data_IF_119067587935
#
_entry.id   IF_119067587935
#
_cell.length_a   1.000
_cell.length_b   1.000
_cell.length_c   1.000
_cell.angle_alpha   90.00
_cell.angle_beta   90.00
_cell.angle_gamma   90.00
#
_symmetry.space_group_name_H-M   'P 1'
#
loop_
_entity.id
_entity.type
_entity.pdbx_description
1 polymer ?
#
# COMPACT_ATOMS: atom_id res chain seq x y z
N UNK A 1 25.32 11.07 -9.47
CA UNK A 1 24.68 10.00 -9.53
C UNK A 1 24.78 9.42 -8.23
N UNK A 2 25.94 9.44 -7.23
CA UNK A 2 25.27 9.46 -5.67
C UNK A 2 24.56 9.41 -4.94
N UNK A 3 24.05 11.04 -5.29
CA UNK A 3 23.07 11.59 -4.26
C UNK A 3 21.89 11.59 -4.57
N UNK A 4 21.33 10.80 -5.98
CA UNK A 4 20.61 10.74 -6.42
C UNK A 4 19.84 9.32 -5.70
N UNK A 5 20.85 8.33 -5.41
CA UNK A 5 20.62 6.74 -4.59
C UNK A 5 20.37 7.08 -3.50
N UNK A 6 20.85 8.28 -3.04
CA UNK A 6 20.27 8.29 -1.61
C UNK A 6 19.26 9.52 -1.63
N UNK A 7 18.42 10.29 -2.17
CA UNK A 7 17.00 10.38 -2.72
C UNK A 7 16.33 9.81 -2.28
N UNK A 8 16.21 8.35 -3.43
CA UNK A 8 15.90 7.01 -3.17
C UNK A 8 15.40 6.32 -2.09
N UNK A 9 17.04 5.80 -1.65
CA UNK A 9 16.98 5.32 -0.82
C UNK A 9 16.08 5.72 0.54
N UNK A 10 15.87 7.15 1.07
CA UNK A 10 15.67 7.93 1.95
C UNK A 10 14.08 7.82 1.44
N UNK A 11 13.38 7.94 0.01
CA UNK A 11 12.33 7.60 -0.25
C UNK A 11 11.32 6.76 0.14
N UNK A 12 11.85 5.23 0.20
CA UNK A 12 11.80 4.27 0.08
C UNK A 12 11.30 4.08 1.73
N UNK A 13 12.24 3.97 2.60
CA UNK A 13 12.36 4.07 3.43
C UNK A 13 11.00 4.93 4.56
N UNK A 14 10.84 6.00 4.33
CA UNK A 14 9.70 7.04 4.26
C UNK A 14 8.38 6.32 3.94
N UNK A 15 8.65 5.96 2.63
CA UNK A 15 6.67 5.32 2.25
C UNK A 15 6.73 3.56 2.40
N UNK A 16 8.03 2.79 2.69
CA UNK A 16 7.57 2.00 4.29
C UNK A 16 7.40 2.01 5.28
N UNK A 17 7.84 3.11 6.05
CA UNK A 17 7.71 3.44 7.62
C UNK A 17 6.41 4.05 7.49
N UNK A 18 5.45 4.42 6.42
CA UNK A 18 4.42 5.31 6.49
C UNK A 18 3.45 4.22 5.65
N UNK A 19 3.62 2.78 5.14
CA UNK A 19 2.52 1.89 4.81
C UNK A 19 2.61 1.27 5.95
N UNK A 20 3.52 0.91 6.56
CA UNK A 20 3.14 -0.17 8.01
C UNK A 20 2.56 0.72 8.91
N UNK A 21 2.91 1.73 9.24
CA UNK A 21 2.43 2.36 10.15
C UNK A 21 0.72 2.91 9.60
N UNK A 22 0.23 3.15 8.36
CA UNK A 22 -0.98 2.78 7.98
C UNK A 22 -1.81 1.82 7.80
N UNK A 23 -0.88 0.56 7.64
CA UNK A 23 -1.39 -0.47 7.84
C UNK A 23 -1.96 -1.69 9.59
N UNK A 24 -0.98 -0.61 10.29
CA UNK A 24 -1.14 -1.32 11.91
C UNK A 24 -2.46 -0.44 12.34
N UNK A 25 -3.25 1.41 11.71
CA UNK A 25 -3.76 2.38 12.18
C UNK A 25 -5.12 1.14 11.72
N UNK A 26 -5.15 0.44 10.58
CA UNK A 26 -6.16 -0.24 9.59
C UNK A 26 -6.43 -1.08 10.40
N UNK A 27 -5.56 -2.44 11.07
CA UNK A 27 -5.47 -3.28 11.96
C UNK A 27 -6.40 -3.02 13.07
N UNK A 28 -5.87 -1.67 13.86
CA UNK A 28 -6.47 -1.55 14.71
C UNK A 28 -7.94 -0.77 14.86
N UNK A 29 -8.12 -0.35 13.75
CA UNK A 29 -9.84 0.17 14.06
C UNK A 29 -10.60 -1.01 12.64
N UNK A 30 -9.86 -2.12 12.21
CA UNK A 30 -10.33 -2.61 11.85
C UNK A 30 -11.32 -3.88 12.43
N UNK A 31 -12.70 -4.06 12.86
CA UNK A 31 -13.28 -4.89 13.63
C UNK A 31 -13.41 -6.05 11.80
N UNK A 32 -12.68 -7.36 12.57
CA UNK A 32 -13.40 -8.34 11.68
C UNK A 32 -14.34 -9.20 11.84
N UNK A 33 -15.26 -8.82 10.37
CA UNK A 33 -16.64 -9.40 10.37
C UNK A 33 -17.08 -11.20 10.67
N UNK A 34 -15.75 -11.28 11.32
CA UNK A 34 -15.60 -13.00 11.63
C UNK A 34 -16.90 -13.75 11.98
N UNK A 35 -17.06 -12.83 13.38
CA UNK A 35 -18.14 -13.50 13.97
C UNK A 35 -18.96 -13.97 13.66
N UNK A 36 -19.66 -13.03 13.45
CA UNK A 36 -21.29 -13.41 12.39
C UNK A 36 -20.97 -14.11 11.39
N UNK A 37 -20.34 -14.50 10.61
CA UNK A 37 -19.87 -14.85 9.11
C UNK A 37 -20.07 -16.61 10.21
N UNK A 38 -19.44 -16.85 10.90
CA UNK A 38 -18.94 -18.12 11.59
C UNK A 38 -19.90 -19.02 11.72
N UNK A 39 -21.05 -18.28 12.59
CA UNK A 39 -22.48 -19.34 12.67
C UNK A 39 -23.32 -19.56 11.16
N UNK A 40 -22.93 -19.00 9.88
CA UNK A 40 -23.29 -19.03 8.61
C UNK A 40 -23.00 -19.94 7.71
N UNK A 41 -21.81 -20.88 8.58
CA UNK A 41 -20.95 -22.02 7.81
C UNK A 41 -21.67 -23.20 8.00
N UNK A 42 -22.49 -23.52 9.18
CA UNK A 42 -22.96 -24.84 9.10
C UNK A 42 -23.80 -25.43 8.13
N UNK A 43 -24.12 -24.57 7.22
CA UNK A 43 -24.69 -24.82 6.35
C UNK A 43 -23.62 -24.96 4.77
N UNK A 44 -23.03 -24.49 4.48
CA UNK A 44 -21.97 -24.21 3.23
C UNK A 44 -21.44 -25.11 2.43
N UNK A 45 -21.64 -25.42 1.48
CA UNK A 45 -21.03 -26.80 0.70
C UNK A 45 -19.97 -26.83 0.56
N UNK A 46 -18.89 -27.87 0.67
CA UNK A 46 -17.42 -28.41 0.57
C UNK A 46 -17.28 -27.84 -0.58
N UNK A 47 -17.37 -26.77 -1.21
CA UNK A 47 -17.14 -26.62 -2.79
C UNK A 47 -16.11 -25.07 -2.66
N UNK A 48 -14.97 -24.55 -2.52
CA UNK A 48 -14.21 -23.62 -2.85
C UNK A 48 -14.66 -22.87 -4.42
N UNK A 49 -15.28 -21.83 -3.76
CA UNK A 49 -15.61 -21.08 -5.29
C UNK A 49 -14.09 -20.32 -5.42
N UNK A 50 -12.84 -20.50 -6.10
CA UNK A 50 -12.43 -19.08 -6.35
C UNK A 50 -13.02 -17.90 -6.89
N UNK A 51 -13.32 -16.81 -6.47
CA UNK A 51 -13.69 -16.10 -6.37
C UNK A 51 -12.99 -15.23 -7.78
N UNK A 52 -13.89 -14.98 -8.70
CA UNK A 52 -13.14 -14.09 -9.98
C UNK A 52 -12.24 -13.02 -9.29
N UNK A 53 -10.88 -13.11 -9.37
CA UNK A 53 -9.95 -12.08 -8.90
C UNK A 53 -10.02 -10.58 -9.89
N UNK A 54 -10.78 -9.80 -9.25
CA UNK A 54 -10.54 -8.09 -9.81
C UNK A 54 -9.42 -7.75 -9.96
N UNK A 55 -9.09 -7.36 -11.15
CA UNK A 55 -7.58 -6.97 -11.26
C UNK A 55 -7.42 -5.82 -10.15
N UNK A 56 -6.38 -6.18 -9.02
CA UNK A 56 -6.37 -5.12 -8.07
C UNK A 56 -5.68 -3.95 -8.51
N UNK A 57 -5.54 -2.56 -8.72
CA UNK A 57 -5.04 -1.32 -9.29
C UNK A 57 -4.06 -0.92 -7.89
N UNK A 58 -3.79 -2.10 -6.75
CA UNK A 58 -3.18 -1.68 -5.67
C UNK A 58 -1.62 -0.88 -5.95
N UNK A 59 -1.23 -1.35 -7.08
CA UNK A 59 0.20 -0.69 -7.51
C UNK A 59 0.20 0.69 -8.44
N UNK A 60 -1.54 0.95 -8.84
CA UNK A 60 -1.80 2.02 -9.25
C UNK A 60 -1.33 3.46 -8.83
N UNK A 61 -1.34 3.72 -7.50
CA UNK A 61 -1.28 4.74 -6.00
C UNK A 61 0.04 5.03 -5.97
N UNK A 62 0.95 3.77 -5.36
CA UNK A 62 2.16 3.45 -5.09
C UNK A 62 3.36 4.40 -6.73
N UNK A 63 2.72 3.78 -8.06
CA UNK A 63 3.37 4.38 -8.93
C UNK A 63 3.25 5.89 -9.16
N UNK A 64 2.17 6.18 -9.23
CA UNK A 64 1.61 8.03 -8.88
C UNK A 64 2.09 8.90 -7.80
N UNK A 65 2.73 8.38 -6.77
CA UNK A 65 3.22 8.41 -5.61
C UNK A 65 4.92 8.98 -6.20
N UNK A 66 5.28 8.05 -6.39
CA UNK A 66 6.45 7.54 -7.16
C UNK A 66 7.21 8.47 -8.46
N UNK A 67 5.92 8.90 -9.24
CA UNK A 67 6.33 10.31 -10.44
C UNK A 67 6.49 11.42 -9.82
N UNK A 68 5.40 11.44 -8.87
CA UNK A 68 4.72 12.46 -8.36
C UNK A 68 6.77 12.88 -7.27
N UNK A 69 6.96 12.49 -6.46
CA UNK A 69 7.97 12.20 -5.73
C UNK A 69 9.93 12.91 -6.65
N UNK A 70 9.50 12.11 -8.11
CA UNK A 70 10.63 12.24 -8.57
C UNK A 70 10.56 13.72 -9.19
N UNK A 71 9.17 14.65 -9.57
CA UNK A 71 9.19 15.60 -9.99
C UNK A 71 9.59 16.65 -8.95
N UNK A 72 9.03 16.61 -7.69
CA UNK A 72 9.11 17.27 -6.16
C UNK A 72 10.66 17.36 -6.26
N UNK A 73 11.39 15.98 -6.23
CA UNK A 73 12.96 15.83 -6.38
C UNK A 73 13.69 16.94 -7.38
N UNK A 74 13.09 16.81 -8.31
CA UNK A 74 13.82 17.68 -9.30
C UNK A 74 13.87 18.84 -9.66
N UNK A 75 12.76 19.83 -9.07
CA UNK A 75 12.21 20.90 -9.00
C UNK A 75 12.79 21.38 -7.89
N UNK A 76 12.87 21.30 -6.77
CA UNK A 76 13.30 21.65 -5.86
C UNK A 76 14.62 21.60 -5.45
N UNK A 77 15.43 20.30 -6.24
CA UNK A 77 17.05 20.40 -5.78
C UNK A 77 17.85 21.50 -7.00
N UNK A 78 16.96 21.79 -8.58
CA UNK A 78 17.40 22.58 -9.16
C UNK A 78 17.21 24.15 -8.73
N UNK A 79 16.38 24.74 -7.61
CA UNK A 79 15.92 25.82 -7.17
C UNK A 79 16.96 26.64 -5.96
N UNK A 80 17.80 25.43 -5.43
CA UNK A 80 18.78 25.59 -4.51
C UNK A 80 20.19 25.37 -5.17
N UNK A 81 20.02 25.75 -6.39
CA UNK A 81 21.45 25.45 -7.05
C UNK A 81 21.92 26.60 -7.87
#
# INVERSE_FOLDING_TARGET
MKRYGLFIISFIVLLGSFQLLSGMILTLWYVPESADMWSSIEGLSNEVIFGSHSPSFAFAIPIVAATAAFFISKKWVRKSA
#
